data_IF_632330549633
#
_entry.id   IF_632330549633
#
_cell.length_a   1.000
_cell.length_b   1.000
_cell.length_c   1.000
_cell.angle_alpha   90.00
_cell.angle_beta   90.00
_cell.angle_gamma   90.00
#
_symmetry.space_group_name_H-M   'P 1'
#
loop_
_entity.id
_entity.type
_entity.pdbx_description
1 polymer ?
#
# COMPACT_ATOMS: atom_id res chain seq x y z
N UNK A 1 -20.94 17.70 -4.77
CA UNK A 1 -20.36 16.56 -4.68
C UNK A 1 -20.82 15.09 -4.62
N UNK A 2 -21.10 13.99 -5.48
CA UNK A 2 -22.03 13.25 -4.84
C UNK A 2 -20.97 12.04 -4.16
N UNK A 3 -21.58 11.99 -2.94
CA UNK A 3 -20.30 10.63 -1.86
C UNK A 3 -20.65 9.30 -2.57
N UNK A 4 -19.60 8.58 -3.02
CA UNK A 4 -19.26 7.72 -3.39
C UNK A 4 -19.31 6.47 -2.16
N UNK A 5 -20.33 5.43 -2.25
CA UNK A 5 -19.97 4.49 -0.35
C UNK A 5 -19.97 3.16 -1.00
N UNK A 6 -19.75 2.23 -0.54
CA UNK A 6 -18.61 0.88 -0.71
C UNK A 6 -19.45 0.09 0.07
N UNK A 7 -19.94 -1.37 -0.53
CA UNK A 7 -21.03 -1.90 0.22
C UNK A 7 -19.87 -3.41 -0.30
N UNK A 8 -19.62 -3.88 0.78
CA UNK A 8 -19.30 -5.34 0.74
C UNK A 8 -20.00 -6.38 1.48
N UNK A 9 -19.92 -7.74 0.65
CA UNK A 9 -20.67 -8.83 1.10
C UNK A 9 -20.27 -10.15 0.83
N UNK A 10 -20.32 -10.86 1.44
CA UNK A 10 -19.61 -12.05 1.53
C UNK A 10 -18.08 -12.54 1.37
N UNK A 11 -17.53 -13.49 1.66
CA UNK A 11 -16.10 -13.66 2.30
C UNK A 11 -15.06 -13.40 1.67
N UNK A 12 -15.42 -12.89 0.28
CA UNK A 12 -14.13 -12.49 -0.19
C UNK A 12 -14.14 -10.78 -0.70
N UNK A 13 -15.35 -10.78 -0.41
CA UNK A 13 -15.30 -9.01 -0.60
C UNK A 13 -15.12 -8.25 0.78
N UNK A 14 -13.85 -8.74 0.77
CA UNK A 14 -12.88 -7.74 2.06
C UNK A 14 -12.05 -6.73 1.78
N UNK A 15 -10.71 -6.66 2.62
CA UNK A 15 -10.00 -5.35 2.06
C UNK A 15 -9.51 -5.33 0.58
N UNK A 16 -9.53 -5.70 -0.16
CA UNK A 16 -8.48 -6.15 -1.49
C UNK A 16 -9.54 -5.06 -2.61
N UNK A 17 -11.02 -5.66 -2.17
CA UNK A 17 -12.05 -5.45 -2.72
C UNK A 17 -12.56 -4.08 -2.38
N UNK A 18 -12.69 -3.09 -1.25
CA UNK A 18 -12.34 -2.30 -0.46
C UNK A 18 -11.78 -1.16 -1.26
N UNK A 19 -10.06 -1.37 -1.67
CA UNK A 19 -9.34 -0.89 -1.99
C UNK A 19 -9.27 -0.86 -3.22
N UNK A 20 -9.81 -1.55 -4.15
CA UNK A 20 -9.98 -1.46 -5.37
C UNK A 20 -10.99 -0.65 -5.78
N UNK A 21 -11.65 -0.57 -5.02
CA UNK A 21 -12.91 0.81 -5.11
C UNK A 21 -12.63 1.71 -4.86
N UNK A 22 -11.42 2.36 -3.93
CA UNK A 22 -10.68 3.19 -3.38
C UNK A 22 -9.65 3.94 -4.76
N UNK A 23 -9.29 2.75 -5.51
CA UNK A 23 -8.35 3.30 -6.52
C UNK A 23 -9.08 4.43 -7.22
N UNK A 24 -10.39 4.29 -7.89
CA UNK A 24 -11.29 4.71 -8.50
C UNK A 24 -12.00 6.10 -7.46
N UNK A 25 -12.03 5.87 -6.44
CA UNK A 25 -12.62 6.64 -5.72
C UNK A 25 -12.19 6.74 -4.04
N UNK A 26 -11.74 7.53 -3.94
CA UNK A 26 -10.40 7.75 -2.87
C UNK A 26 -11.19 7.95 -1.54
N UNK A 27 -12.02 9.01 -1.77
CA UNK A 27 -12.68 9.49 -0.88
C UNK A 27 -14.52 8.65 -0.29
N UNK A 28 -14.27 7.29 -0.91
CA UNK A 28 -15.40 6.63 -0.88
C UNK A 28 -15.50 6.20 0.44
N UNK A 29 -16.93 5.94 1.17
CA UNK A 29 -17.53 5.65 2.80
C UNK A 29 -17.73 4.61 2.66
N UNK A 30 -17.52 3.68 3.56
CA UNK A 30 -18.16 1.95 3.80
C UNK A 30 -19.55 2.69 4.23
N UNK A 31 -20.34 1.32 3.58
CA UNK A 31 -21.85 1.87 3.90
C UNK A 31 -22.44 -0.12 4.18
N UNK A 32 -23.46 -0.19 5.31
CA UNK A 32 -23.99 -1.37 5.31
C UNK A 32 -25.15 -1.44 4.28
N UNK A 33 -25.53 -0.75 4.31
CA UNK A 33 -27.13 -0.74 3.12
C UNK A 33 -27.02 0.28 1.65
N UNK A 34 -27.81 -0.21 1.13
CA UNK A 34 -27.64 0.37 -0.27
C UNK A 34 -28.30 1.74 -0.12
N UNK A 35 -27.56 3.01 -0.56
CA UNK A 35 -28.57 4.61 -0.52
C UNK A 35 -29.53 4.37 -1.26
N UNK A 36 -30.45 5.64 -1.31
CA UNK A 36 -31.76 5.80 -2.24
C UNK A 36 -31.28 6.87 -3.38
N UNK A 37 -30.43 7.62 -3.21
CA UNK A 37 -29.85 8.75 -4.17
C UNK A 37 -28.23 8.96 -4.24
N UNK A 38 -27.47 8.37 -3.59
CA UNK A 38 -25.80 8.87 -3.66
C UNK A 38 -25.40 7.26 -4.53
N UNK A 39 -24.30 7.27 -5.59
CA UNK A 39 -23.62 6.75 -6.16
C UNK A 39 -23.11 5.77 -4.99
N UNK A 40 -23.62 4.29 -5.50
CA UNK A 40 -22.46 3.37 -4.65
C UNK A 40 -21.82 1.89 -5.55
N UNK A 41 -21.20 1.15 -4.68
CA UNK A 41 -20.61 0.45 -5.35
C UNK A 41 -20.88 -1.11 -4.71
N UNK A 42 -21.40 -2.12 -4.61
CA UNK A 42 -21.95 -3.24 -4.36
C UNK A 42 -20.91 -4.41 -4.59
N UNK A 43 -20.13 -4.90 -4.23
CA UNK A 43 -19.80 -6.23 -4.16
C UNK A 43 -19.70 -6.55 -3.51
N UNK A 44 -20.46 -7.95 -3.96
CA UNK A 44 -20.59 -9.42 -3.44
C UNK A 44 -20.27 -10.86 -4.03
N UNK A 45 -19.70 -11.69 -2.77
CA UNK A 45 -19.28 -12.71 -3.47
C UNK A 45 -19.86 -13.75 -2.72
N UNK A 46 -20.14 -14.98 -2.92
CA UNK A 46 -20.77 -15.93 -3.15
C UNK A 46 -20.36 -17.35 -3.50
N UNK A 47 -20.51 -18.62 -2.85
CA UNK A 47 -19.88 -19.51 -2.33
C UNK A 47 -19.14 -20.14 -4.38
N UNK A 48 -19.36 -19.80 -5.71
CA UNK A 48 -19.00 -19.98 -6.65
C UNK A 48 -19.59 -18.55 -7.38
N UNK A 49 -19.91 -17.58 -7.37
CA UNK A 49 -20.67 -16.19 -7.94
C UNK A 49 -19.95 -14.91 -7.15
N UNK A 50 -19.33 -14.03 -8.03
CA UNK A 50 -19.48 -12.91 -7.77
C UNK A 50 -20.16 -12.22 -8.60
N UNK A 51 -20.21 -10.43 -8.11
CA UNK A 51 -21.28 -9.85 -8.56
C UNK A 51 -20.72 -8.66 -8.16
N UNK A 52 -21.06 -7.51 -9.40
CA UNK A 52 -20.83 -5.95 -8.79
C UNK A 52 -22.06 -5.12 -9.21
N UNK A 53 -22.95 -4.60 -8.38
CA UNK A 53 -23.64 -3.56 -8.61
C UNK A 53 -23.02 -2.19 -8.40
N UNK A 54 -22.99 -1.53 -9.62
CA UNK A 54 -22.58 -0.04 -9.72
C UNK A 54 -23.43 0.89 -10.18
N UNK A 55 -23.87 2.16 -9.16
CA UNK A 55 -24.43 2.98 -9.33
C UNK A 55 -23.31 4.10 -9.73
N UNK A 56 -22.93 5.40 -10.58
CA UNK A 56 -22.33 5.99 -10.95
C UNK A 56 -22.52 7.02 -11.99
N UNK A 57 -22.94 8.35 -11.40
CA UNK A 57 -23.28 9.31 -11.76
C UNK A 57 -24.83 9.31 -13.05
N UNK A 58 -25.30 8.45 -11.97
CA UNK A 58 -27.09 8.69 -11.92
C UNK A 58 -27.30 7.24 -13.44
N UNK A 59 -26.27 6.53 -13.88
CA UNK A 59 -26.84 5.38 -14.19
C UNK A 59 -26.13 4.06 -13.39
N UNK A 60 -27.05 2.56 -13.83
CA UNK A 60 -26.86 1.42 -13.09
C UNK A 60 -26.09 0.67 -13.89
N UNK A 61 -25.27 0.10 -13.53
CA UNK A 61 -24.39 -1.19 -13.87
C UNK A 61 -24.21 -2.17 -12.94
N UNK A 62 -24.05 -3.47 -14.00
CA UNK A 62 -23.98 -4.89 -13.20
C UNK A 62 -23.63 -5.71 -13.70
N UNK A 63 -22.74 -6.38 -13.23
CA UNK A 63 -21.70 -7.60 -13.59
C UNK A 63 -22.52 -8.45 -12.68
N UNK A 64 -22.17 -9.78 -13.20
CA UNK A 64 -21.98 -11.32 -12.32
C UNK A 64 -21.02 -12.19 -13.48
N UNK A 65 -20.32 -13.04 -12.68
CA UNK A 65 -19.61 -14.24 -12.97
C UNK A 65 -19.11 -15.10 -12.41
N UNK A 66 -19.26 -16.64 -12.69
CA UNK A 66 -19.28 -17.98 -12.10
C UNK A 66 -17.60 -17.91 -12.10
N UNK A 67 -17.19 -18.20 -11.18
CA UNK A 67 -15.65 -18.02 -10.48
C UNK A 67 -15.28 -19.33 -10.87
N UNK A 68 -14.36 -19.41 -11.74
CA UNK A 68 -13.18 -20.66 -12.57
C UNK A 68 -13.08 -21.30 -11.45
N UNK A 69 -13.24 -22.89 -11.44
CA UNK A 69 -12.57 -23.68 -10.21
C UNK A 69 -11.31 -23.53 -9.38
N UNK A 70 -11.08 -23.19 -8.45
CA UNK A 70 -9.40 -23.07 -8.34
C UNK A 70 -9.16 -21.80 -8.20
N UNK A 71 -10.10 -21.24 -8.56
CA UNK A 71 -9.40 -19.55 -8.85
C UNK A 71 -9.56 -18.86 -7.30
N UNK A 72 -8.30 -18.24 -7.33
CA UNK A 72 -8.47 -17.07 -5.65
C UNK A 72 -10.05 -16.48 -5.74
N UNK A 73 -10.92 -16.31 -4.64
CA UNK A 73 -11.87 -15.94 -4.94
C UNK A 73 -12.16 -14.47 -4.54
N UNK A 74 -10.84 -14.02 -3.97
CA UNK A 74 -10.72 -12.22 -3.34
C UNK A 74 -10.13 -11.68 -5.08
N UNK A 75 -9.00 -12.21 -5.06
CA UNK A 75 -9.02 -11.83 -6.80
C UNK A 75 -9.51 -11.76 -7.61
N UNK A 76 -10.50 -12.79 -7.87
CA UNK A 76 -11.89 -12.82 -8.71
C UNK A 76 -12.81 -11.86 -8.55
N UNK A 77 -13.35 -11.47 -7.68
CA UNK A 77 -14.05 -10.57 -7.35
C UNK A 77 -13.28 -9.33 -7.44
N UNK A 78 -12.26 -9.00 -7.23
CA UNK A 78 -11.22 -7.47 -7.66
C UNK A 78 -11.19 -7.33 -8.76
N UNK A 79 -10.97 -8.39 -9.87
CA UNK A 79 -11.04 -8.51 -11.16
C UNK A 79 -11.93 -7.81 -12.08
N UNK A 80 -12.90 -8.70 -11.72
CA UNK A 80 -14.36 -8.07 -11.92
C UNK A 80 -14.74 -6.63 -11.44
N UNK A 81 -14.77 -6.13 -10.45
CA UNK A 81 -14.72 -5.01 -9.70
C UNK A 81 -13.89 -4.11 -10.51
N UNK A 82 -12.80 -4.25 -11.01
CA UNK A 82 -11.89 -3.30 -11.67
C UNK A 82 -12.03 -3.21 -12.71
N UNK A 83 -12.35 -4.17 -13.54
CA UNK A 83 -12.73 -4.19 -15.00
C UNK A 83 -14.15 -3.33 -15.30
N UNK A 84 -15.52 -3.48 -14.10
CA UNK A 84 -16.21 -2.85 -14.22
C UNK A 84 -16.32 -1.10 -14.43
N UNK A 85 -15.09 -1.06 -13.03
CA UNK A 85 -15.13 0.68 -12.97
C UNK A 85 -14.06 1.56 -14.12
N UNK A 86 -13.11 0.08 -14.52
CA UNK A 86 -12.40 1.07 -15.67
C UNK A 86 -13.05 1.69 -16.76
N UNK A 87 -14.62 0.56 -16.88
CA UNK A 87 -15.17 1.00 -18.26
C UNK A 87 -16.40 1.92 -17.49
N UNK A 88 -16.53 1.95 -16.51
CA UNK A 88 -17.95 3.05 -15.97
C UNK A 88 -17.48 4.29 -15.82
N UNK A 89 -16.13 4.52 -15.78
CA UNK A 89 -15.06 6.04 -15.17
C UNK A 89 -14.44 6.42 -16.43
N UNK A 90 -14.15 5.29 -17.42
CA UNK A 90 -12.84 5.95 -18.24
C UNK A 90 -11.51 5.86 -17.81
N UNK A 91 -11.34 5.43 -16.55
CA UNK A 91 -9.88 5.81 -15.98
C UNK A 91 -9.37 4.10 -15.92
N UNK A 92 -7.86 3.51 -15.67
CA UNK A 92 -7.01 2.79 -16.20
C UNK A 92 -6.11 3.34 -14.40
N UNK A 93 -6.26 2.99 -13.51
CA UNK A 93 -4.94 3.24 -12.59
C UNK A 93 -3.48 2.72 -13.12
N UNK A 94 -2.89 3.66 -12.93
CA UNK A 94 -1.32 3.63 -13.97
C UNK A 94 -0.68 1.77 -13.38
N UNK A 95 -1.14 1.70 -11.75
CA UNK A 95 -0.52 0.58 -11.07
C UNK A 95 -1.65 -0.80 -11.16
N UNK A 96 -2.95 -0.72 -11.88
CA UNK A 96 -3.82 -1.71 -12.19
C UNK A 96 -4.18 -1.67 -10.84
N UNK A 97 -4.71 -3.05 -10.54
CA UNK A 97 -5.35 -3.55 -9.24
C UNK A 97 -4.36 -3.76 -7.67
N UNK A 98 -3.19 -3.07 -8.11
CA UNK A 98 -2.67 -3.54 -6.96
C UNK A 98 -2.39 -2.33 -5.76
N UNK A 99 -2.73 -2.94 -4.63
CA UNK A 99 -3.35 -2.29 -3.55
C UNK A 99 -2.05 -1.93 -2.69
N UNK A 100 -1.44 -0.86 -1.94
CA UNK A 100 -1.02 -0.50 -1.21
C UNK A 100 0.54 -1.13 -0.75
N UNK A 101 0.70 -1.76 -1.73
CA UNK A 101 1.96 -2.80 -2.03
C UNK A 101 3.56 -1.84 -2.22
N UNK A 102 4.46 -2.68 -1.96
CA UNK A 102 5.78 -2.21 -2.71
C UNK A 102 6.52 -3.15 -3.99
N UNK A 103 6.11 -2.51 -5.15
CA UNK A 103 6.02 -3.02 -6.51
C UNK A 103 6.82 -4.01 -6.71
N UNK A 104 8.24 -3.28 -6.56
CA UNK A 104 9.62 -3.54 -6.47
C UNK A 104 9.87 -4.82 -5.85
N UNK A 105 9.53 -5.01 -4.40
CA UNK A 105 9.55 -6.36 -3.77
C UNK A 105 9.03 -7.29 -4.71
N UNK A 106 7.91 -7.24 -5.18
CA UNK A 106 7.07 -8.44 -5.57
C UNK A 106 8.31 -8.98 -6.77
N UNK A 107 9.20 -8.10 -7.12
CA UNK A 107 10.02 -8.20 -8.64
C UNK A 107 11.56 -9.07 -8.03
N UNK A 108 11.63 -8.58 -6.70
CA UNK A 108 13.15 -9.38 -6.06
C UNK A 108 12.28 -10.73 -5.21
N UNK A 109 10.95 -11.34 -4.74
CA UNK A 109 10.71 -12.05 -3.91
C UNK A 109 9.84 -12.97 -5.33
N UNK A 110 9.72 -12.88 -6.25
CA UNK A 110 9.83 -14.00 -7.35
C UNK A 110 10.99 -14.32 -8.27
N UNK A 111 12.01 -13.30 -8.08
CA UNK A 111 13.23 -13.40 -8.52
C UNK A 111 13.58 -14.50 -8.01
N UNK A 112 13.68 -14.64 -6.27
CA UNK A 112 14.44 -14.84 -5.34
C UNK A 112 13.27 -16.69 -5.20
N UNK A 113 12.74 -16.73 -6.06
CA UNK A 113 11.78 -17.73 -5.72
C UNK A 113 11.59 -18.97 -7.09
N UNK A 114 12.77 -17.97 -8.48
CA UNK A 114 13.30 -18.91 -9.11
C UNK A 114 12.39 -18.66 -10.46
N UNK A 115 11.24 -17.38 -10.59
CA UNK A 115 10.17 -16.97 -11.57
C UNK A 115 11.45 -16.25 -12.88
N UNK A 116 10.88 -16.76 -13.98
CA UNK A 116 11.55 -16.19 -15.04
C UNK A 116 11.36 -14.95 -15.05
N UNK A 117 11.90 -14.04 -16.34
CA UNK A 117 10.83 -12.24 -16.28
C UNK A 117 9.99 -11.97 -17.29
N UNK A 118 9.67 -13.43 -18.09
CA UNK A 118 8.09 -14.01 -18.34
C UNK A 118 7.43 -13.79 -17.41
N UNK A 119 7.23 -14.40 -16.39
CA UNK A 119 6.44 -14.35 -15.45
C UNK A 119 6.44 -13.70 -14.30
N UNK A 120 7.35 -12.69 -14.61
CA UNK A 120 7.36 -11.62 -13.35
C UNK A 120 6.63 -10.10 -14.20
N UNK A 121 6.74 -10.21 -15.84
CA UNK A 121 6.07 -9.75 -16.80
C UNK A 121 4.66 -9.88 -16.71
N UNK A 122 4.22 -11.17 -17.30
CA UNK A 122 2.61 -12.11 -16.61
C UNK A 122 2.24 -11.04 -15.49
N UNK A 123 3.00 -11.33 -14.33
CA UNK A 123 2.23 -11.13 -13.12
C UNK A 123 2.22 -9.57 -12.91
N UNK A 124 2.72 -8.62 -13.61
CA UNK A 124 2.14 -7.47 -13.34
C UNK A 124 1.31 -6.95 -14.46
N UNK A 125 1.49 -7.12 -15.78
CA UNK A 125 0.79 -7.16 -17.04
C UNK A 125 -0.52 -7.42 -17.03
N UNK A 126 -0.68 -8.45 -17.00
CA UNK A 126 -1.89 -9.52 -17.10
C UNK A 126 -2.34 -9.76 -16.03
N UNK A 127 -1.90 -9.92 -14.61
CA UNK A 127 -2.84 -10.55 -13.39
C UNK A 127 -2.97 -8.94 -12.48
N UNK A 128 -1.77 -7.87 -12.48
CA UNK A 128 -2.46 -7.00 -11.82
C UNK A 128 -2.83 -6.06 -12.73
N UNK A 129 -3.19 -6.15 -14.00
CA UNK A 129 -3.28 -4.56 -14.80
C UNK A 129 -2.17 -3.45 -14.73
N UNK A 130 -1.46 -3.89 -14.34
CA UNK A 130 -0.21 -2.64 -14.22
C UNK A 130 0.44 -2.09 -15.88
N UNK A 131 0.58 -0.72 -16.05
CA UNK A 131 0.77 0.01 -17.02
C UNK A 131 2.37 -0.58 -17.94
N UNK A 132 2.66 -1.19 -18.91
CA UNK A 132 3.89 -0.90 -19.47
C UNK A 132 4.93 -0.11 -18.75
N UNK A 133 4.92 0.86 -18.38
CA UNK A 133 5.33 1.92 -17.93
C UNK A 133 5.95 1.76 -16.51
N UNK A 134 4.94 1.89 -16.12
CA UNK A 134 5.03 1.39 -14.07
C UNK A 134 5.78 -0.12 -14.05
N UNK A 135 5.21 -0.83 -15.12
CA UNK A 135 6.32 -2.10 -14.54
C UNK A 135 7.86 -1.84 -14.83
N UNK A 136 7.89 -0.76 -16.19
CA UNK A 136 9.38 -0.92 -16.73
C UNK A 136 10.23 -0.25 -15.45
N UNK A 137 9.49 0.82 -15.05
CA UNK A 137 9.78 1.36 -13.65
C UNK A 137 10.54 0.34 -12.74
N UNK A 138 8.83 -0.16 -12.08
CA UNK A 138 9.47 -0.89 -10.93
C UNK A 138 10.45 -1.97 -11.48
N UNK A 139 10.98 -2.60 -12.57
CA UNK A 139 11.79 -3.41 -13.18
C UNK A 139 13.40 -2.53 -12.71
N UNK A 140 13.11 -1.52 -13.52
CA UNK A 140 14.46 -0.36 -13.35
C UNK A 140 14.88 -0.41 -11.93
N UNK A 141 14.11 0.16 -11.62
CA UNK A 141 14.02 0.03 -9.65
C UNK A 141 15.06 -0.91 -8.88
N UNK A 142 14.47 -2.32 -8.80
CA UNK A 142 14.45 -3.85 -8.96
C UNK A 142 16.36 -4.30 -9.61
N UNK A 143 16.70 -3.67 -10.73
CA UNK A 143 17.81 -3.84 -11.08
C UNK A 143 19.01 -3.02 -10.61
N UNK A 144 18.62 -1.79 -10.49
CA UNK A 144 19.02 -1.04 -9.19
C UNK A 144 19.74 -1.05 -8.00
N UNK A 145 18.61 -2.02 -7.31
CA UNK A 145 18.43 -2.47 -6.12
C UNK A 145 19.53 -3.86 -5.80
N UNK A 146 19.33 -4.41 -7.02
CA UNK A 146 19.96 -6.24 -7.12
C UNK A 146 20.99 -5.99 -6.63
N UNK A 147 22.37 -5.46 -6.84
CA UNK A 147 23.60 -5.05 -6.37
C UNK A 147 23.96 -5.18 -4.91
N UNK A 148 22.55 -3.97 -4.29
CA UNK A 148 22.83 -3.84 -2.74
C UNK A 148 22.36 -5.11 -2.25
N UNK A 149 21.47 -5.47 -2.66
CA UNK A 149 20.76 -6.68 -2.06
C UNK A 149 21.50 -8.01 -1.97
N UNK A 150 22.19 -8.21 -2.79
CA UNK A 150 23.38 -9.23 -3.58
C UNK A 150 24.30 -9.15 -2.72
N UNK A 151 24.74 -8.28 -2.20
CA UNK A 151 26.13 -7.76 -1.41
C UNK A 151 25.65 -7.41 0.42
N UNK A 152 24.20 -8.06 0.38
CA UNK A 152 24.36 -8.23 2.28
C UNK A 152 24.35 -9.83 2.79
N UNK A 153 24.83 -9.25 3.45
CA UNK A 153 25.48 -10.21 4.64
C UNK A 153 24.14 -11.02 5.75
N UNK A 154 23.85 -12.06 5.54
CA UNK A 154 22.88 -13.09 6.68
C UNK A 154 22.87 -12.33 8.28
N UNK A 155 24.08 -11.81 8.65
CA UNK A 155 24.53 -11.15 9.57
C UNK A 155 24.47 -9.34 9.46
N UNK A 156 23.99 -8.65 8.44
CA UNK A 156 23.84 -7.47 8.54
C UNK A 156 22.62 -7.56 8.65
N UNK A 157 22.11 -5.88 9.74
CA UNK A 157 20.92 -5.20 9.73
C UNK A 157 21.17 -3.57 9.59
N UNK A 158 19.76 -3.25 9.67
CA UNK A 158 19.50 -2.32 9.64
C UNK A 158 18.89 -1.62 10.74
N UNK A 159 19.35 -0.30 11.30
CA UNK A 159 18.79 0.34 12.44
C UNK A 159 17.64 1.49 11.92
N UNK A 160 16.52 1.62 12.41
CA UNK A 160 15.45 2.93 12.45
C UNK A 160 15.24 3.70 13.27
N UNK A 161 15.51 4.56 13.92
CA UNK A 161 15.23 5.56 14.35
C UNK A 161 13.94 6.47 13.73
N UNK A 162 12.73 6.60 14.76
CA UNK A 162 11.94 7.51 14.53
C UNK A 162 11.08 8.47 15.26
N UNK A 163 11.46 9.70 14.71
CA UNK A 163 11.86 10.73 15.83
C UNK A 163 9.77 11.22 15.68
N UNK A 164 9.04 11.45 16.73
CA UNK A 164 7.21 11.28 16.56
C UNK A 164 7.43 12.73 16.81
N UNK A 165 8.08 13.54 16.79
CA UNK A 165 8.09 14.59 17.13
C UNK A 165 8.08 15.85 15.73
N UNK A 166 6.53 16.66 15.40
CA UNK A 166 6.35 17.89 14.28
C UNK A 166 5.99 18.58 14.78
N UNK A 167 6.75 19.58 13.88
CA UNK A 167 6.04 21.41 14.13
C UNK A 167 4.89 21.14 14.04
N UNK A 168 4.54 20.50 12.85
CA UNK A 168 2.73 20.85 12.16
C UNK A 168 3.24 19.43 11.55
N UNK A 169 1.41 19.12 11.43
CA UNK A 169 1.22 17.75 10.98
C UNK A 169 0.59 17.79 9.76
N UNK A 170 1.37 17.49 8.75
CA UNK A 170 0.87 17.07 7.10
C UNK A 170 -0.56 16.50 7.31
N UNK A 171 -1.17 16.92 6.23
CA UNK A 171 -2.26 16.63 6.14
C UNK A 171 -2.61 15.55 5.44
N UNK A 172 -1.38 14.64 4.90
CA UNK A 172 -1.57 12.86 4.42
C UNK A 172 -0.71 11.87 4.89
N UNK A 173 -0.03 13.05 6.50
CA UNK A 173 0.91 12.00 7.15
C UNK A 173 -0.01 10.98 8.11
N UNK A 174 0.78 9.76 7.69
CA UNK A 174 -0.05 8.51 8.51
C UNK A 174 0.78 7.71 9.86
N UNK A 175 1.87 8.59 9.82
CA UNK A 175 2.99 8.28 10.91
C UNK A 175 2.10 8.81 12.02
N UNK A 176 2.33 8.34 13.19
CA UNK A 176 2.44 8.87 14.54
C UNK A 176 3.23 9.45 15.00
N UNK A 177 2.65 10.72 15.50
CA UNK A 177 3.13 12.35 15.59
C UNK A 177 2.75 13.00 16.63
N UNK A 178 3.32 13.60 17.20
CA UNK A 178 2.58 14.66 17.87
C UNK A 178 3.39 16.35 17.67
N UNK A 179 2.47 16.74 17.57
CA UNK A 179 3.00 18.71 17.17
C UNK A 179 3.34 19.08 18.13
N UNK A 180 4.81 19.44 18.14
CA UNK A 180 5.36 20.35 19.31
C UNK A 180 4.80 21.62 19.52
N UNK A 181 3.44 22.13 19.02
CA UNK A 181 3.26 23.62 19.60
C UNK A 181 2.60 23.99 20.66
N UNK A 182 2.33 23.12 21.69
CA UNK A 182 1.82 22.93 23.10
C UNK A 182 3.59 22.79 24.05
N UNK A 183 3.37 23.52 25.50
CA UNK A 183 4.49 23.58 25.91
C UNK A 183 4.27 22.21 26.66
N UNK A 184 3.61 21.11 27.17
CA UNK A 184 3.75 20.13 27.54
C UNK A 184 4.40 18.68 26.51
N UNK A 185 3.79 18.77 24.91
CA UNK A 185 4.86 18.53 24.24
C UNK A 185 6.43 18.47 23.74
N UNK A 186 6.21 19.90 24.03
CA UNK A 186 7.93 20.29 24.06
C UNK A 186 8.71 19.58 24.56
N UNK A 187 7.93 19.64 25.99
CA UNK A 187 8.93 19.41 27.61
C UNK A 187 8.90 17.68 27.24
N UNK A 188 8.37 17.22 26.37
CA UNK A 188 8.66 15.84 26.10
C UNK A 188 9.97 15.48 25.13
N UNK A 189 10.72 16.44 24.42
CA UNK A 189 11.61 16.21 23.23
C UNK A 189 12.85 15.71 24.25
N UNK A 190 13.46 16.68 25.01
CA UNK A 190 14.72 16.48 25.50
C UNK A 190 14.49 15.00 25.93
N UNK A 191 13.84 14.68 26.79
CA UNK A 191 13.27 12.95 27.80
C UNK A 191 13.73 12.14 26.79
N UNK A 192 13.19 12.81 25.57
CA UNK A 192 13.15 11.56 24.40
C UNK A 192 14.27 11.30 23.75
N UNK A 193 14.91 12.02 23.28
CA UNK A 193 15.77 12.10 22.81
C UNK A 193 17.47 11.44 23.76
N UNK A 194 17.47 12.06 25.29
CA UNK A 194 17.78 11.19 25.89
C UNK A 194 17.97 9.85 25.98
N UNK A 195 16.62 9.17 25.97
CA UNK A 195 16.02 7.74 25.96
C UNK A 195 16.46 7.50 24.83
N UNK A 196 16.46 7.52 23.23
CA UNK A 196 16.76 7.28 22.04
C UNK A 196 18.17 7.10 21.83
N UNK A 197 19.33 7.67 22.68
CA UNK A 197 20.39 7.65 22.48
C UNK A 197 20.65 6.80 23.89
N UNK A 198 20.27 6.21 24.45
CA UNK A 198 20.56 5.35 25.49
C UNK A 198 19.89 3.82 24.61
N UNK A 199 19.18 3.94 24.00
CA UNK A 199 18.49 2.59 23.42
C UNK A 199 19.33 2.48 21.91
N UNK A 200 19.35 3.73 21.02
CA UNK A 200 21.01 3.25 20.15
C UNK A 200 21.99 2.63 20.77
N UNK A 201 22.73 2.64 21.74
CA UNK A 201 23.98 2.70 22.38
C UNK A 201 23.85 0.70 22.82
N UNK A 202 22.39 0.22 23.55
CA UNK A 202 21.67 -0.71 23.38
C UNK A 202 22.17 -1.49 22.89
N UNK A 203 21.33 -0.87 21.47
CA UNK A 203 20.90 -1.64 19.88
C UNK A 203 22.80 -1.74 20.02
N UNK A 204 23.75 -0.99 19.70
CA UNK A 204 25.43 -1.31 19.63
C UNK A 204 25.34 -2.35 20.01
N UNK A 205 25.72 -2.27 21.84
CA UNK A 205 26.31 -3.33 22.35
C UNK A 205 25.50 -5.03 21.91
N UNK A 206 23.84 -4.94 21.80
CA UNK A 206 23.52 -5.93 21.73
C UNK A 206 23.67 -6.83 19.86
N UNK A 207 24.30 -5.64 19.09
CA UNK A 207 24.59 -6.07 17.63
C UNK A 207 26.13 -6.84 17.92
N UNK A 208 26.84 -5.83 18.60
CA UNK A 208 28.60 -6.56 18.74
C UNK A 208 28.41 -7.75 19.23
N UNK A 209 27.27 -8.15 20.59
CA UNK A 209 27.70 -9.57 21.25
C UNK A 209 26.85 -10.34 20.54
N UNK A 210 25.74 -9.98 19.41
CA UNK A 210 25.23 -10.81 18.37
C UNK A 210 26.40 -11.23 17.37
N UNK A 211 27.25 -10.22 17.29
CA UNK A 211 27.99 -10.44 15.75
C UNK A 211 27.46 -10.08 14.35
N UNK A 212 26.26 -9.20 15.10
CA UNK A 212 25.61 -7.82 13.79
C UNK A 212 26.25 -7.06 13.20
N UNK A 213 26.56 -6.83 12.01
CA UNK A 213 27.12 -5.52 10.91
C UNK A 213 25.74 -4.98 10.57
N UNK A 214 26.25 -3.26 11.47
CA UNK A 214 24.95 -2.23 11.06
C UNK A 214 25.58 -1.89 10.03
N UNK A 215 24.61 -1.99 8.65
CA UNK A 215 25.16 -2.10 7.55
C UNK A 215 24.24 -0.34 7.33
N UNK A 216 23.12 -0.26 7.86
CA UNK A 216 22.42 0.96 7.33
C UNK A 216 21.76 1.47 8.55
N UNK A 217 21.88 2.67 8.50
CA UNK A 217 20.96 3.50 9.84
C UNK A 217 20.13 4.75 8.89
N UNK A 218 18.80 4.40 9.28
CA UNK A 218 17.68 5.24 8.99
C UNK A 218 16.95 5.86 9.89
N UNK A 219 17.30 7.69 9.61
CA UNK A 219 16.75 8.22 10.81
C UNK A 219 15.53 8.89 10.15
N UNK A 220 13.79 8.41 10.45
CA UNK A 220 12.99 9.73 10.07
C UNK A 220 12.68 10.69 10.81
N UNK A 221 12.51 11.46 10.91
CA UNK A 221 12.28 12.89 11.53
C UNK A 221 11.67 13.91 10.53
N UNK A 222 11.80 15.19 10.97
CA UNK A 222 10.59 16.01 10.85
C UNK A 222 11.47 16.64 9.56
N UNK A 223 10.82 17.02 8.67
CA UNK A 223 10.89 17.74 7.47
C UNK A 223 11.52 18.90 7.89
N UNK A 224 11.46 19.90 8.46
CA UNK A 224 12.38 21.17 8.67
C UNK A 224 13.93 20.70 9.44
N UNK A 225 13.89 19.96 10.15
CA UNK A 225 15.14 19.94 10.63
C UNK A 225 16.06 18.74 10.08
N UNK A 226 15.93 17.76 9.31
CA UNK A 226 16.65 16.63 8.77
C UNK A 226 16.31 17.06 6.91
N UNK A 227 15.37 18.03 7.02
CA UNK A 227 15.52 18.54 5.20
C UNK A 227 15.20 19.55 5.05
N UNK A 228 16.26 20.65 5.27
CA UNK A 228 15.85 22.19 4.98
C UNK A 228 15.65 22.49 3.87
N UNK A 229 16.11 21.66 2.61
CA UNK A 229 16.07 22.68 1.43
C UNK A 229 14.95 21.45 0.13
N UNK A 230 13.53 21.20 0.98
CA UNK A 230 12.27 20.57 0.89
C UNK A 230 11.54 21.91 0.84
N UNK A 231 11.08 22.49 -0.19
CA UNK A 231 10.20 23.67 -0.08
C UNK A 231 8.98 23.72 0.18
#
# INVERSE_FOLDING_TARGET
MVLMQIILRGPAAGYEAEHTARLFFPSAEKADTLPLENDFVLAQSHLCTDSILLRYNGKMQWRTQLRPQGADPEYALCELLYGLLCQATGTTPPWGMMTGVRPVRIIHDMRASGATEEEVRARFLDHFACTPEKFALALGIADLQKPVLDAADPMDCSVYAGIPFCPTRCSYCSFVSRTVGDKATRALVQPYVDKLCEELTAIRETADRCGLHIRTFYILSLIHISEPTRP
#
